data_IF_917890972337
#
_entry.id   IF_917890972337
#
_cell.length_a   1.000
_cell.length_b   1.000
_cell.length_c   1.000
_cell.angle_alpha   90.00
_cell.angle_beta   90.00
_cell.angle_gamma   90.00
#
_symmetry.space_group_name_H-M   'P 1'
#
loop_
_entity.id
_entity.type
_entity.pdbx_description
1 polymer ?
#
# COMPACT_ATOMS: atom_id res chain seq x y z
N UNK A 1 -30.68 8.40 7.34
CA UNK A 1 -29.92 7.59 8.75
C UNK A 1 -29.04 8.54 8.78
N UNK A 2 -28.03 8.89 9.66
CA UNK A 2 -26.83 9.62 10.13
C UNK A 2 -25.96 9.01 11.09
N UNK A 3 -25.00 8.30 10.80
CA UNK A 3 -24.27 6.98 11.91
C UNK A 3 -22.93 8.37 12.41
N UNK A 4 -22.89 8.11 13.25
CA UNK A 4 -21.86 8.42 13.95
C UNK A 4 -20.65 7.55 14.10
N UNK A 5 -19.18 8.21 13.27
CA UNK A 5 -18.46 7.10 13.71
C UNK A 5 -18.24 6.33 14.88
N UNK A 6 -18.36 5.36 14.92
CA UNK A 6 -17.56 4.88 16.48
C UNK A 6 -16.14 5.00 16.53
N UNK A 7 -15.61 5.46 17.83
CA UNK A 7 -14.36 5.99 18.21
C UNK A 7 -14.05 4.22 18.67
N UNK A 8 -12.92 4.02 17.97
CA UNK A 8 -12.63 2.40 18.70
C UNK A 8 -11.63 2.49 19.93
N UNK A 9 -11.65 1.28 21.15
CA UNK A 9 -10.66 0.99 21.93
C UNK A 9 -9.25 1.61 21.85
N UNK A 10 -8.99 0.65 20.32
CA UNK A 10 -7.80 0.76 19.64
C UNK A 10 -8.00 1.28 18.22
N UNK A 11 -7.15 1.93 18.17
CA UNK A 11 -7.22 2.43 16.80
C UNK A 11 -6.27 1.54 15.34
N UNK A 12 -6.83 1.41 14.32
CA UNK A 12 -6.43 0.58 13.50
C UNK A 12 -4.73 1.27 12.72
N UNK A 13 -4.29 0.32 11.89
CA UNK A 13 -2.78 0.48 11.25
C UNK A 13 -3.18 0.91 10.23
N UNK A 14 -1.81 1.20 9.17
CA UNK A 14 -1.92 1.91 8.02
C UNK A 14 -0.67 0.97 7.37
N UNK A 15 -1.04 0.04 7.01
CA UNK A 15 -0.51 -0.57 5.88
C UNK A 15 -0.19 -0.26 4.39
N UNK A 16 1.04 0.24 4.05
CA UNK A 16 1.83 1.34 3.23
C UNK A 16 2.51 0.25 2.27
N UNK A 17 1.65 -0.43 1.39
CA UNK A 17 2.06 -1.29 0.60
C UNK A 17 2.75 -0.44 -0.67
N UNK A 18 4.09 -1.20 -0.92
CA UNK A 18 5.66 -0.86 -1.75
C UNK A 18 5.85 -1.90 -2.44
N UNK A 19 6.83 -1.28 -3.53
CA UNK A 19 7.48 -2.43 -4.49
C UNK A 19 7.55 -2.37 -5.52
N UNK A 20 8.27 -3.02 -6.55
CA UNK A 20 8.58 -2.59 -7.90
C UNK A 20 7.41 -2.48 -8.88
N UNK A 21 7.27 -2.07 -10.19
CA UNK A 21 6.45 -1.70 -10.91
C UNK A 21 6.20 -2.60 -11.46
N UNK A 22 5.09 -4.09 -11.47
CA UNK A 22 5.10 -5.31 -12.19
C UNK A 22 5.12 -6.38 -10.80
N UNK A 23 5.38 -6.06 -9.60
CA UNK A 23 4.98 -6.68 -8.12
C UNK A 23 3.89 -7.47 -8.45
N UNK A 24 3.27 -7.18 -8.70
CA UNK A 24 1.80 -7.29 -8.40
C UNK A 24 0.62 -6.45 -7.19
N UNK A 25 1.49 -5.64 -6.53
CA UNK A 25 0.77 -4.91 -5.71
C UNK A 25 -0.93 -4.47 -6.14
N UNK A 26 -0.93 -4.33 -7.32
CA UNK A 26 -2.91 -3.66 -7.62
C UNK A 26 -3.49 -5.22 -7.24
N UNK A 27 -2.90 -6.21 -7.56
CA UNK A 27 -3.75 -7.58 -7.66
C UNK A 27 -3.65 -8.17 -6.42
N UNK A 28 -2.57 -7.43 -5.31
CA UNK A 28 -2.32 -7.85 -4.13
C UNK A 28 -3.51 -7.32 -3.23
N UNK A 29 -3.57 -5.43 -3.17
CA UNK A 29 -4.87 -4.76 -2.45
C UNK A 29 -5.93 -4.85 -2.98
N UNK A 30 -6.19 -5.47 -4.51
CA UNK A 30 -7.47 -5.64 -4.34
C UNK A 30 -8.16 -7.09 -4.14
N UNK A 31 -7.03 -8.39 -3.94
CA UNK A 31 -7.78 -9.24 -3.01
C UNK A 31 -7.62 -9.19 -1.77
N UNK A 32 -6.91 -8.37 -0.81
CA UNK A 32 -6.90 -8.00 0.13
C UNK A 32 -8.31 -7.54 0.23
N UNK A 33 -9.20 -6.60 -0.56
CA UNK A 33 -10.24 -5.42 -0.36
C UNK A 33 -11.43 -6.52 -0.54
N UNK A 34 -11.54 -7.61 -1.21
CA UNK A 34 -12.04 -9.18 -1.18
C UNK A 34 -12.22 -9.78 -0.30
N UNK A 35 -10.87 -10.15 0.75
CA UNK A 35 -10.75 -10.87 1.39
C UNK A 35 -10.78 -10.53 3.16
N UNK A 36 -10.26 -9.03 3.08
CA UNK A 36 -10.86 -9.33 4.77
C UNK A 36 -11.57 -7.51 5.05
N UNK A 37 -12.52 -7.91 4.37
CA UNK A 37 -13.88 -6.87 4.68
C UNK A 37 -14.49 -6.89 5.75
N UNK A 38 -13.81 -7.32 7.17
CA UNK A 38 -14.36 -7.18 8.35
C UNK A 38 -13.27 -6.36 9.19
N UNK A 39 -12.33 -5.95 9.22
CA UNK A 39 -11.59 -5.26 9.67
C UNK A 39 -9.89 -4.47 9.11
N UNK A 40 -10.71 -4.51 7.79
CA UNK A 40 -9.28 -3.97 6.54
C UNK A 40 -10.08 -2.85 5.62
N UNK A 41 -9.99 -1.80 5.15
CA UNK A 41 -10.46 -1.05 3.90
C UNK A 41 -9.08 -0.71 3.29
N UNK A 42 -9.06 -0.70 1.57
CA UNK A 42 -8.60 -0.33 0.85
C UNK A 42 -8.93 1.50 0.81
N UNK A 43 -7.78 2.30 0.99
CA UNK A 43 -8.26 3.91 0.33
C UNK A 43 -8.14 3.60 -0.77
N UNK A 44 -8.79 4.39 -0.87
CA UNK A 44 -9.08 5.25 -2.60
C UNK A 44 -7.67 6.18 -2.54
N UNK A 45 -6.96 6.13 -3.65
CA UNK A 45 -6.06 7.38 -4.32
C UNK A 45 -6.83 8.20 -4.98
N UNK A 46 -6.17 9.52 -4.81
CA UNK A 46 -6.63 10.90 -6.06
C UNK A 46 -5.37 11.01 -6.95
N UNK A 47 -6.03 10.73 -8.27
CA UNK A 47 -4.68 11.12 -9.07
C UNK A 47 -5.11 11.75 -10.70
N UNK A 48 -4.17 12.72 -11.01
CA UNK A 48 -4.40 13.24 -12.04
C UNK A 48 -4.40 12.15 -13.35
N UNK A 49 -4.48 10.88 -13.39
CA UNK A 49 -4.74 10.15 -14.25
C UNK A 49 -5.94 9.94 -14.66
N UNK A 50 -6.18 9.39 -15.89
CA UNK A 50 -7.38 9.09 -16.16
C UNK A 50 -7.57 7.44 -15.64
N UNK A 51 -8.74 7.66 -15.25
CA UNK A 51 -8.97 6.54 -14.36
C UNK A 51 -9.23 5.15 -15.77
N UNK A 52 -9.43 5.27 -16.43
CA UNK A 52 -9.54 3.91 -17.87
C UNK A 52 -8.76 4.00 -18.33
N UNK A 53 -7.09 4.57 -17.82
CA UNK A 53 -6.00 4.71 -18.65
C UNK A 53 -5.24 3.10 -17.80
N UNK A 54 -5.92 2.19 -17.50
CA UNK A 54 -5.97 0.74 -16.46
C UNK A 54 -4.82 0.99 -15.83
N UNK A 55 -4.52 0.03 -15.11
CA UNK A 55 -3.19 0.35 -13.48
C UNK A 55 -4.79 0.18 -12.44
N UNK A 56 -4.22 0.67 -11.42
CA UNK A 56 -5.37 0.42 -9.84
C UNK A 56 -6.50 0.88 -9.95
N UNK A 57 -7.76 0.68 -9.07
CA UNK A 57 -8.62 1.61 -8.24
C UNK A 57 -8.68 2.90 -7.73
N UNK A 58 -9.07 3.90 -8.85
CA UNK A 58 -8.22 5.34 -7.83
C UNK A 58 -9.81 6.80 -8.25
N UNK A 59 -9.72 7.12 -7.75
CA UNK A 59 -10.24 8.67 -7.56
C UNK A 59 -9.62 9.32 -9.04
N UNK A 60 -9.89 9.57 -10.17
CA UNK A 60 -9.59 10.16 -11.18
C UNK A 60 -9.83 11.91 -10.75
N UNK A 61 -8.70 12.85 -10.75
CA UNK A 61 -9.18 14.13 -10.64
C UNK A 61 -8.13 14.92 -11.41
N UNK A 62 -9.22 16.42 -12.21
CA UNK A 62 -8.51 16.93 -13.04
C UNK A 62 -7.05 17.72 -12.11
N UNK A 63 -6.20 18.11 -12.65
CA UNK A 63 -5.19 18.86 -11.51
C UNK A 63 -5.52 20.23 -11.01
N UNK A 64 -6.45 21.03 -11.78
CA UNK A 64 -7.34 22.42 -10.80
C UNK A 64 -8.01 21.43 -9.74
N UNK A 65 -8.56 20.75 -9.58
CA UNK A 65 -9.54 19.53 -8.46
C UNK A 65 -8.59 19.30 -7.15
N UNK A 66 -7.64 18.93 -8.46
CA UNK A 66 -6.39 18.29 -6.85
C UNK A 66 -5.89 19.33 -6.69
N UNK A 67 -5.03 20.53 -7.11
CA UNK A 67 -4.82 21.52 -6.42
C UNK A 67 -5.41 21.97 -5.38
N UNK A 68 -6.88 22.49 -5.49
CA UNK A 68 -7.91 22.88 -5.17
C UNK A 68 -8.09 22.16 -3.09
N UNK A 69 -8.05 20.65 -3.66
CA UNK A 69 -8.27 19.99 -2.83
C UNK A 69 -6.58 19.72 -1.66
N UNK A 70 -5.43 19.97 -2.52
CA UNK A 70 -4.17 20.20 -1.73
C UNK A 70 -4.44 21.54 -1.05
N UNK A 71 -4.52 22.54 -1.64
CA UNK A 71 -4.69 23.73 -0.86
C UNK A 71 -5.63 23.73 0.16
N UNK A 72 -6.41 22.91 0.66
CA UNK A 72 -7.07 22.76 1.50
C UNK A 72 -6.99 21.69 2.21
N UNK A 73 -6.05 21.57 2.55
CA UNK A 73 -5.84 20.22 3.78
C UNK A 73 -6.21 18.37 3.46
N UNK A 74 -7.06 18.42 2.28
CA UNK A 74 -7.98 17.20 2.32
C UNK A 74 -6.95 16.06 2.29
N UNK A 75 -5.84 16.40 1.62
CA UNK A 75 -4.98 14.92 1.56
C UNK A 75 -4.04 14.58 2.97
N UNK A 76 -3.70 13.64 3.84
CA UNK A 76 -2.96 13.18 4.14
C UNK A 76 -1.95 13.12 3.98
N UNK A 77 -1.58 12.82 2.53
CA UNK A 77 -0.69 12.43 2.19
C UNK A 77 -0.36 13.23 0.58
N UNK A 78 0.40 14.11 -0.09
CA UNK A 78 0.41 14.06 -1.53
C UNK A 78 1.25 14.01 -1.90
N UNK A 79 1.93 13.68 -3.60
CA UNK A 79 3.42 13.78 -4.33
C UNK A 79 3.04 13.90 -5.53
N UNK A 80 4.04 14.22 -6.59
CA UNK A 80 4.42 14.30 -7.71
C UNK A 80 4.79 13.22 -8.22
N UNK A 81 4.80 12.55 -9.02
CA UNK A 81 6.36 11.24 -9.91
C UNK A 81 5.29 11.48 -11.63
N UNK A 82 6.18 11.21 -12.18
CA UNK A 82 6.08 11.03 -13.59
C UNK A 82 4.70 12.06 -14.13
N UNK A 83 5.11 12.99 -13.90
CA UNK A 83 4.02 13.94 -14.53
C UNK A 83 2.37 13.97 -13.54
N UNK A 84 2.57 13.03 -13.27
CA UNK A 84 0.94 12.66 -12.53
C UNK A 84 1.26 13.56 -10.95
N UNK A 85 -0.10 13.70 -10.37
CA UNK A 85 -0.04 14.19 -8.98
C UNK A 85 -0.82 12.91 -8.10
N UNK A 86 -0.57 12.67 -7.22
CA UNK A 86 -1.10 11.58 -6.40
C UNK A 86 -1.64 11.99 -4.99
N UNK A 87 -2.70 11.78 -4.13
CA UNK A 87 -3.11 11.95 -3.58
C UNK A 87 -3.68 11.15 -2.33
N UNK A 88 -3.46 10.78 -0.98
CA UNK A 88 -4.12 9.86 -0.25
C UNK A 88 -5.08 10.97 0.45
N UNK A 89 -6.29 10.69 0.86
CA UNK A 89 -7.29 11.68 1.76
C UNK A 89 -7.20 11.72 3.33
N UNK A 90 -7.19 12.26 3.61
CA UNK A 90 -7.78 12.64 4.87
C UNK A 90 -8.75 11.72 5.55
N UNK A 91 -9.69 11.39 5.08
CA UNK A 91 -10.60 10.12 5.46
C UNK A 91 -9.03 8.51 6.18
N UNK A 92 -8.40 8.58 5.67
CA UNK A 92 -7.49 7.42 6.34
C UNK A 92 -7.57 7.70 8.01
N UNK A 93 -7.70 8.91 8.62
CA UNK A 93 -7.17 8.88 9.80
C UNK A 93 -8.07 8.78 10.59
N UNK A 94 -9.62 8.83 9.55
CA UNK A 94 -11.01 8.55 10.39
C UNK A 94 -11.11 7.00 10.69
N UNK A 95 -11.03 6.44 9.32
CA UNK A 95 -11.19 5.03 9.62
C UNK A 95 -10.32 4.62 10.48
N UNK A 96 -9.33 4.70 10.53
CA UNK A 96 -8.27 4.33 11.62
C UNK A 96 -8.76 4.55 12.43
N UNK A 97 -9.17 5.60 13.27
CA UNK A 97 -9.44 6.03 14.54
C UNK A 97 -10.45 5.04 14.79
N UNK A 98 -11.73 4.38 14.16
CA UNK A 98 -12.40 3.96 13.85
C UNK A 98 -12.59 2.56 14.32
N UNK A 99 -11.14 2.16 14.33
CA UNK A 99 -10.41 1.00 14.55
C UNK A 99 -10.18 -0.10 13.11
N UNK A 100 -10.23 0.78 11.83
CA UNK A 100 -9.84 0.33 11.05
C UNK A 100 -8.63 0.11 10.55
N UNK A 101 -8.10 -0.97 9.88
CA UNK A 101 -7.00 -1.29 9.62
C UNK A 101 -7.32 -0.47 8.13
N UNK A 102 -6.50 0.39 7.20
CA UNK A 102 -5.82 1.20 5.91
C UNK A 102 -4.91 0.30 5.28
N UNK A 103 -5.28 -0.31 4.28
CA UNK A 103 -3.84 -0.29 3.22
C UNK A 103 -3.74 0.77 2.05
N UNK A 104 -2.69 1.18 1.80
CA UNK A 104 -2.84 2.06 0.97
C UNK A 104 -1.84 2.03 -0.29
N UNK A 105 -1.86 1.97 -1.53
CA UNK A 105 -0.87 1.83 -2.62
C UNK A 105 0.47 3.07 -2.07
N UNK A 106 0.83 2.53 -1.46
CA UNK A 106 2.17 3.60 -1.48
C UNK A 106 3.79 3.79 -2.48
N UNK A 107 3.93 4.81 -1.95
CA UNK A 107 5.46 5.23 -3.19
C UNK A 107 6.52 5.17 -2.35
N UNK A 108 7.80 4.23 -2.60
CA UNK A 108 8.75 4.05 -1.66
C UNK A 108 9.59 5.54 -1.78
N UNK A 109 9.74 6.25 -2.53
CA UNK A 109 10.21 7.37 -2.55
C UNK A 109 9.54 8.48 -1.24
N UNK A 110 8.25 8.20 -0.77
CA UNK A 110 7.79 8.66 -0.21
C UNK A 110 7.50 8.06 1.85
N UNK A 111 7.80 6.68 1.41
CA UNK A 111 7.84 5.90 2.50
C UNK A 111 8.72 6.90 4.15
N UNK A 112 9.24 7.51 4.07
CA UNK A 112 9.90 7.91 5.12
C UNK A 112 9.04 9.03 5.40
N UNK A 113 8.22 10.40 4.57
CA UNK A 113 7.34 10.95 4.95
C UNK A 113 5.95 10.43 5.45
N UNK A 114 6.04 8.77 5.12
CA UNK A 114 4.55 8.32 5.45
C UNK A 114 5.14 8.09 7.30
N UNK A 115 6.49 7.42 7.71
CA UNK A 115 6.54 7.15 8.60
C UNK A 115 6.97 8.12 9.79
N UNK A 116 7.25 9.81 8.98
CA UNK A 116 7.00 10.59 10.12
C UNK A 116 5.41 11.31 10.40
N UNK A 117 4.10 11.11 9.32
CA UNK A 117 3.28 11.38 9.63
C UNK A 117 2.17 10.64 10.40
N UNK A 118 2.66 9.23 9.77
CA UNK A 118 1.53 7.83 10.88
C UNK A 118 2.25 7.34 12.02
N UNK A 119 4.04 7.34 12.45
CA UNK A 119 4.30 7.37 13.59
C UNK A 119 4.58 6.07 13.19
N UNK A 120 3.87 4.93 14.64
CA UNK A 120 3.95 3.45 14.73
C UNK A 120 2.85 2.89 14.48
N UNK A 121 1.45 3.89 13.90
CA UNK A 121 0.88 3.47 13.15
C UNK A 121 0.69 2.88 11.87
N UNK A 122 1.82 3.26 11.42
CA UNK A 122 2.64 2.76 9.95
C UNK A 122 2.78 1.46 9.73
N UNK A 123 2.77 0.67 8.78
CA UNK A 123 3.25 -0.83 8.53
C UNK A 123 4.10 -0.81 6.93
N UNK A 124 4.90 -0.76 6.46
CA UNK A 124 5.19 -0.52 5.69
C UNK A 124 5.16 -2.47 5.18
N UNK A 125 4.65 -2.71 3.85
CA UNK A 125 4.81 -3.65 3.33
C UNK A 125 4.94 -3.67 2.24
N UNK A 126 6.45 -4.10 2.05
CA UNK A 126 7.16 -4.22 0.82
C UNK A 126 6.87 -6.10 0.16
N UNK A 127 6.14 -5.59 -1.34
CA UNK A 127 5.60 -6.46 -2.18
C UNK A 127 7.08 -7.00 -3.19
N UNK A 128 7.66 -8.20 -3.08
CA UNK A 128 8.63 -8.59 -3.57
C UNK A 128 8.17 -9.60 -5.05
N UNK A 129 9.31 -9.58 -5.72
CA UNK A 129 8.84 -10.94 -6.90
C UNK A 129 10.49 -11.61 -7.14
N UNK A 130 10.58 -12.45 -7.45
CA UNK A 130 11.92 -12.81 -7.90
C UNK A 130 11.93 -12.54 -9.10
N UNK A 131 13.61 -12.28 -9.88
CA UNK A 131 13.74 -11.34 -10.79
C UNK A 131 13.30 -12.18 -12.14
N UNK A 132 13.58 -13.54 -11.95
CA UNK A 132 12.95 -14.26 -13.11
C UNK A 132 11.47 -14.54 -13.44
N UNK A 133 10.61 -14.39 -12.79
CA UNK A 133 9.33 -13.89 -12.45
C UNK A 133 8.78 -12.77 -12.58
N UNK A 134 9.48 -11.69 -12.51
CA UNK A 134 9.09 -10.83 -12.77
C UNK A 134 9.20 -10.13 -14.25
N UNK A 135 10.70 -10.86 -14.81
CA UNK A 135 11.15 -10.82 -16.18
C UNK A 135 9.90 -11.03 -17.53
N UNK A 136 9.84 -12.02 -17.02
CA UNK A 136 8.45 -13.30 -17.61
C UNK A 136 6.77 -12.27 -17.48
N UNK A 137 6.58 -11.67 -16.05
CA UNK A 137 5.66 -10.52 -16.30
C UNK A 137 6.07 -9.10 -17.39
N UNK A 138 6.48 -9.35 -17.43
CA UNK A 138 7.60 -7.51 -17.88
C UNK A 138 6.79 -8.28 -19.05
N UNK A 139 7.52 -8.99 -19.95
CA UNK A 139 7.46 -9.69 -21.42
C UNK A 139 5.83 -9.77 -21.68
N UNK A 140 5.19 -10.71 -21.12
CA UNK A 140 4.08 -11.22 -21.25
C UNK A 140 2.91 -9.91 -21.30
N UNK A 141 3.19 -9.23 -20.91
CA UNK A 141 2.31 -7.50 -20.64
C UNK A 141 2.76 -6.90 -22.45
N UNK A 142 3.85 -6.82 -22.66
CA UNK A 142 3.92 -6.28 -24.30
C UNK A 142 3.94 -4.95 -24.25
N UNK A 143 4.37 -4.24 -23.23
CA UNK A 143 4.15 -2.80 -23.15
C UNK A 143 5.87 -2.08 -23.02
N UNK A 144 6.65 -2.92 -22.71
CA UNK A 144 7.75 -2.29 -23.15
C UNK A 144 8.95 -3.06 -23.75
N UNK A 145 10.12 -2.20 -23.93
CA UNK A 145 11.03 -2.63 -25.18
C UNK A 145 12.31 -3.53 -23.82
N UNK A 146 13.00 -4.16 -24.20
CA UNK A 146 14.24 -4.58 -23.49
C UNK A 146 14.93 -4.30 -22.81
N UNK A 147 15.35 -2.74 -23.39
CA UNK A 147 15.92 -1.83 -22.65
C UNK A 147 15.39 -1.38 -21.21
N UNK A 148 13.57 -1.49 -21.18
CA UNK A 148 13.26 -0.75 -20.12
C UNK A 148 12.75 -1.78 -19.22
N UNK A 149 12.77 -3.22 -19.78
CA UNK A 149 12.68 -4.44 -18.85
C UNK A 149 13.58 -4.54 -18.56
N UNK A 150 15.00 -4.82 -18.71
CA UNK A 150 16.03 -4.52 -17.93
C UNK A 150 16.46 -3.32 -16.80
N UNK A 151 16.22 -2.00 -17.42
CA UNK A 151 16.12 -0.69 -16.28
C UNK A 151 15.15 -1.18 -15.33
N UNK A 152 14.02 -1.76 -15.21
CA UNK A 152 12.91 -2.39 -14.05
C UNK A 152 13.17 -3.45 -13.34
N UNK A 153 14.08 -4.36 -14.08
CA UNK A 153 14.56 -5.44 -13.15
C UNK A 153 15.73 -4.90 -12.43
N UNK A 154 16.51 -4.41 -12.68
CA UNK A 154 17.78 -3.27 -12.19
C UNK A 154 16.86 -2.67 -10.64
N UNK A 155 16.11 -2.00 -10.99
CA UNK A 155 15.03 -0.89 -10.32
C UNK A 155 14.74 -2.09 -8.99
N UNK A 156 14.33 -3.16 -9.74
CA UNK A 156 13.75 -4.34 -8.44
C UNK A 156 14.68 -4.78 -7.76
N UNK A 157 15.88 -4.90 -8.16
CA UNK A 157 16.49 -5.54 -7.12
C UNK A 157 17.39 -4.50 -6.16
N UNK A 158 17.02 -3.51 -5.90
CA UNK A 158 16.76 -2.77 -4.68
C UNK A 158 15.80 -2.67 -3.69
N UNK A 159 14.85 -3.29 -4.29
CA UNK A 159 13.62 -3.55 -3.57
C UNK A 159 13.57 -5.14 -2.73
N UNK A 160 14.53 -5.83 -2.50
CA UNK A 160 14.94 -6.73 -2.49
C UNK A 160 14.73 -6.58 -0.54
N UNK A 161 14.75 -6.33 0.11
CA UNK A 161 14.61 -6.50 1.67
C UNK A 161 14.28 -8.15 2.13
N UNK A 162 15.77 -8.46 2.76
CA UNK A 162 15.94 -9.66 3.35
C UNK A 162 14.42 -10.04 4.32
N UNK A 163 14.02 -11.02 3.63
CA UNK A 163 12.38 -11.48 4.42
C UNK A 163 12.40 -12.04 5.57
N UNK A 164 13.76 -12.22 6.39
CA UNK A 164 13.97 -12.57 7.68
C UNK A 164 14.24 -10.92 8.65
N UNK A 165 14.21 -9.90 7.93
CA UNK A 165 14.67 -9.08 8.92
C UNK A 165 13.09 -8.15 9.01
N UNK A 166 12.23 -8.65 10.54
CA UNK A 166 11.53 -8.09 11.24
C UNK A 166 12.30 -6.31 11.85
N UNK A 167 13.29 -6.03 11.28
CA UNK A 167 14.12 -4.98 11.49
C UNK A 167 13.34 -3.60 11.21
N UNK A 168 12.50 -2.82 12.23
CA UNK A 168 11.48 -1.88 11.32
C UNK A 168 10.26 -2.08 11.33
N UNK A 169 9.40 -3.03 11.67
CA UNK A 169 8.28 -3.07 11.61
C UNK A 169 8.01 -3.18 10.06
N UNK A 170 8.65 -4.18 9.20
CA UNK A 170 8.11 -3.78 7.76
C UNK A 170 7.94 -5.23 7.69
N UNK A 171 7.06 -5.37 6.76
CA UNK A 171 6.61 -6.62 6.16
C UNK A 171 6.75 -7.23 4.56
N UNK A 172 7.14 -8.42 4.77
CA UNK A 172 7.50 -8.69 3.13
C UNK A 172 6.74 -9.42 2.61
N UNK A 173 6.24 -9.23 1.53
CA UNK A 173 5.67 -10.33 0.56
C UNK A 173 5.80 -10.56 -0.55
N UNK A 174 6.40 -12.15 -0.65
CA UNK A 174 6.79 -12.65 -1.66
C UNK A 174 5.78 -12.75 -2.78
N UNK A 175 5.46 -12.02 -3.96
CA UNK A 175 4.39 -12.72 -4.82
C UNK A 175 5.19 -13.79 -6.40
N UNK A 176 6.20 -14.21 -5.94
CA UNK A 176 6.73 -14.67 -6.98
C UNK A 176 5.63 -16.27 -7.15
N UNK A 177 4.89 -16.31 -6.56
CA UNK A 177 3.50 -17.84 -6.48
C UNK A 177 2.36 -17.49 -6.96
N UNK A 178 1.33 -17.90 -6.83
CA UNK A 178 0.17 -17.46 -7.05
C UNK A 178 -0.57 -16.33 -5.71
N UNK A 179 -1.86 -15.60 -6.39
CA UNK A 179 -2.23 -14.48 -5.61
C UNK A 179 -2.66 -14.90 -4.07
N UNK A 180 -3.23 -15.77 -3.98
CA UNK A 180 -3.70 -16.68 -2.57
C UNK A 180 -2.69 -16.92 -1.76
N UNK A 181 -1.01 -17.38 -2.00
CA UNK A 181 -0.04 -17.89 -1.65
C UNK A 181 0.29 -16.56 -0.84
N UNK A 182 0.65 -15.13 -1.35
CA UNK A 182 0.98 -13.68 -1.38
C UNK A 182 -0.90 -13.66 -0.52
N UNK A 183 -1.63 -13.34 -0.20
CA UNK A 183 -2.55 -13.04 1.04
C UNK A 183 -2.56 -14.36 2.45
N UNK A 184 -2.09 -15.27 2.19
CA UNK A 184 -1.79 -16.13 3.01
C UNK A 184 -0.76 -15.55 4.07
N UNK A 185 0.27 -15.36 2.99
CA UNK A 185 1.37 -14.51 3.31
C UNK A 185 1.38 -13.82 4.52
N UNK A 186 0.62 -12.53 4.01
CA UNK A 186 -0.28 -11.42 4.71
C UNK A 186 -0.52 -11.54 6.07
N UNK A 187 -1.54 -12.61 5.43
CA UNK A 187 -2.91 -12.84 6.72
C UNK A 187 -1.70 -12.92 8.21
N UNK A 188 -0.77 -13.93 7.62
CA UNK A 188 -0.07 -14.47 8.77
C UNK A 188 1.07 -13.16 9.13
N UNK A 189 1.63 -12.75 8.36
CA UNK A 189 2.33 -11.44 9.02
C UNK A 189 1.70 -10.27 9.90
N UNK A 190 0.52 -10.07 9.44
CA UNK A 190 -0.15 -9.26 9.58
C UNK A 190 -0.68 -9.74 11.45
N UNK A 191 -0.98 -11.10 11.73
CA UNK A 191 -1.33 -11.43 12.75
C UNK A 191 0.48 -11.55 14.06
N UNK A 192 1.30 -11.86 13.30
CA UNK A 192 2.44 -11.58 14.01
C UNK A 192 2.59 -10.26 14.54
N UNK A 193 2.22 -9.05 13.69
CA UNK A 193 2.58 -7.94 13.90
C UNK A 193 1.62 -7.08 15.20
N UNK A 194 0.30 -7.79 15.15
CA UNK A 194 -0.76 -7.63 15.88
C UNK A 194 -0.35 -7.92 17.17
N UNK A 195 0.19 -9.17 17.28
CA UNK A 195 0.46 -10.00 18.48
C UNK A 195 1.65 -9.97 19.40
N UNK A 196 2.88 -8.86 18.58
CA UNK A 196 3.83 -8.29 18.70
C UNK A 196 3.14 -6.93 19.54
N UNK A 197 2.49 -6.31 18.62
CA UNK A 197 1.77 -4.93 19.09
C UNK A 197 1.23 -4.79 20.24
N UNK A 198 0.82 -6.16 20.97
CA UNK A 198 0.16 -6.51 22.02
C UNK A 198 1.40 -6.35 23.42
N UNK A 199 0.87 -5.73 24.49
CA UNK A 199 1.55 -5.58 25.39
C UNK A 199 1.97 -6.89 26.41
N UNK A 200 3.02 -7.66 26.64
CA UNK A 200 3.21 -8.63 27.40
C UNK A 200 2.20 -8.32 28.88
N UNK A 201 1.51 -8.61 28.92
CA UNK A 201 0.89 -8.59 30.15
C UNK A 201 -0.60 -7.91 30.60
N UNK A 202 -1.83 -9.22 30.10
CA UNK A 202 -3.32 -8.55 30.94
C UNK A 202 -3.08 -10.17 31.48
N UNK A 203 -2.50 -10.20 33.43
CA UNK A 203 -3.09 -11.22 33.66
C UNK A 203 -4.21 -10.04 34.79
N UNK A 204 -5.38 -10.69 34.83
CA UNK A 204 -5.49 -9.98 35.98
C UNK A 204 -7.02 -10.85 36.56
#
# INVERSE_FOLDING_TARGET
MVNAAPKADKPGQLYYVIGPSGAGKDSIISALREQFVKDLVVAHRYITRAADAGGENHVELSDDEFFIRYSRNMFAMSWQAHGMSYGIGQEVHQWMDAGLSVVVNGSRAYLDAARDLFGERLVPVVVSVKPKVLEARLRARGRESEAEITLRLQRAADYCVDSESTLNNTLCIDNSGTIDQSIAQFARLKEQAERLAEPAGGVA
#
